data_IF_564708203589
#
_entry.id   IF_564708203589
#
_cell.length_a   1.000
_cell.length_b   1.000
_cell.length_c   1.000
_cell.angle_alpha   90.00
_cell.angle_beta   90.00
_cell.angle_gamma   90.00
#
_symmetry.space_group_name_H-M   'P 1'
#
loop_
_entity.id
_entity.type
_entity.pdbx_description
1 polymer ?
#
# COMPACT_ATOMS: atom_id res chain seq x y z
N UNK A 1 2.21 1.02 -14.69
CA UNK A 1 1.24 -0.10 -14.17
C UNK A 1 1.34 -0.99 -14.60
N UNK A 2 1.22 -2.55 -14.07
CA UNK A 2 1.15 -3.69 -14.65
C UNK A 2 -0.38 -4.39 -14.57
N UNK A 3 -0.63 -4.58 -13.29
CA UNK A 3 -1.78 -5.29 -13.10
C UNK A 3 -2.65 -4.68 -11.70
N UNK A 4 -3.85 -5.26 -11.23
CA UNK A 4 -4.45 -4.82 -10.32
C UNK A 4 -4.25 -6.10 -9.56
N UNK A 5 -3.70 -6.37 -8.41
CA UNK A 5 -3.16 -7.64 -7.97
C UNK A 5 -4.35 -7.58 -6.40
N UNK A 6 -5.16 -6.54 -6.05
CA UNK A 6 -6.43 -6.58 -5.28
C UNK A 6 -7.24 -5.79 -5.09
N UNK A 7 -8.56 -6.33 -4.83
CA UNK A 7 -10.01 -5.51 -4.56
C UNK A 7 -10.18 -5.56 -3.09
N UNK A 8 -10.06 -3.83 -2.18
CA UNK A 8 -11.20 -3.98 -1.54
C UNK A 8 -12.02 -2.91 -1.10
N UNK A 9 -12.54 -2.65 0.10
CA UNK A 9 -13.44 -1.84 -0.10
C UNK A 9 -13.32 -0.25 -0.33
N UNK A 10 -12.39 0.09 -0.20
CA UNK A 10 -11.87 1.30 -0.07
C UNK A 10 -9.97 1.22 -0.60
N UNK A 11 -9.45 0.43 -1.11
CA UNK A 11 -8.12 0.25 -1.42
C UNK A 11 -8.41 -1.00 -2.76
N UNK A 12 -7.17 -0.21 -3.73
CA UNK A 12 -6.72 -1.11 -4.67
C UNK A 12 -4.89 -1.71 -4.69
N UNK A 13 -4.88 -2.53 -4.57
CA UNK A 13 -3.59 -3.26 -4.59
C UNK A 13 -3.17 -3.20 -6.13
N UNK A 14 -2.25 -2.81 -6.56
CA UNK A 14 -1.42 -2.56 -8.28
C UNK A 14 -0.11 -2.78 -7.75
N UNK A 15 0.34 -4.15 -9.00
CA UNK A 15 1.23 -4.69 -8.87
C UNK A 15 2.21 -3.02 -10.11
N UNK A 16 3.53 -2.82 -9.56
CA UNK A 16 4.09 -1.69 -10.31
C UNK A 16 5.62 -2.28 -10.34
N UNK A 17 6.10 -1.78 -11.28
CA UNK A 17 7.79 -1.91 -11.62
C UNK A 17 7.97 -0.24 -11.35
N UNK A 18 9.29 -0.37 -10.50
CA UNK A 18 9.92 0.80 -10.20
C UNK A 18 10.83 1.36 -11.23
N UNK A 19 10.92 2.59 -11.80
CA UNK A 19 11.58 2.87 -13.22
C UNK A 19 12.94 2.69 -13.37
N UNK A 20 13.47 3.17 -12.00
CA UNK A 20 14.91 3.10 -11.88
C UNK A 20 15.94 2.04 -11.73
N UNK A 21 15.18 0.80 -11.10
CA UNK A 21 15.66 -0.23 -11.14
C UNK A 21 15.15 -1.44 -11.75
N UNK A 22 13.67 -1.67 -12.20
CA UNK A 22 12.76 -2.34 -12.60
C UNK A 22 12.25 -3.30 -12.00
N UNK A 23 12.44 -3.21 -10.55
CA UNK A 23 12.10 -4.24 -9.31
C UNK A 23 10.21 -3.95 -9.16
N UNK A 24 9.76 -4.97 -9.13
CA UNK A 24 8.20 -5.14 -8.48
C UNK A 24 8.16 -4.88 -7.43
N UNK A 25 7.07 -4.03 -7.14
CA UNK A 25 6.22 -3.50 -5.77
C UNK A 25 4.69 -3.73 -6.10
N UNK A 26 4.10 -4.01 -4.87
CA UNK A 26 2.67 -3.88 -4.70
C UNK A 26 2.60 -2.33 -3.85
N UNK A 27 1.27 -1.23 -4.48
CA UNK A 27 0.98 -0.30 -4.15
C UNK A 27 -0.50 -0.70 -3.79
N UNK A 28 -0.68 -0.21 -2.48
CA UNK A 28 -2.26 0.01 -1.92
C UNK A 28 -2.19 1.22 -2.07
N UNK A 29 -3.01 1.66 -2.85
CA UNK A 29 -3.94 2.93 -2.97
C UNK A 29 -5.02 2.99 -2.43
N UNK A 30 -5.52 3.80 -1.62
CA UNK A 30 -6.83 3.96 -0.56
C UNK A 30 -6.98 5.33 -0.93
N UNK A 31 -8.32 5.69 -0.94
CA UNK A 31 -8.98 6.91 -1.59
C UNK A 31 -9.59 7.89 -0.26
N UNK A 32 -8.83 8.94 0.23
CA UNK A 32 -8.96 9.65 1.42
C UNK A 32 -10.55 10.11 1.71
N UNK A 33 -11.22 10.58 0.70
CA UNK A 33 -12.96 10.85 1.09
C UNK A 33 -13.53 9.02 2.24
N UNK A 34 -13.21 8.21 1.47
CA UNK A 34 -13.58 7.33 1.91
C UNK A 34 -13.45 6.62 3.21
N UNK A 35 -11.95 7.08 3.54
CA UNK A 35 -11.02 6.57 4.63
C UNK A 35 -12.33 7.89 5.69
N UNK A 36 -12.00 8.66 5.58
CA UNK A 36 -13.32 9.64 5.92
C UNK A 36 -14.39 9.46 6.50
N UNK A 37 -15.09 9.17 5.19
CA UNK A 37 -16.67 8.85 5.46
C UNK A 37 -17.05 7.71 6.28
N UNK A 38 -16.03 6.75 6.16
CA UNK A 38 -15.72 5.57 6.89
C UNK A 38 -15.21 5.43 8.19
N UNK A 39 -14.85 6.67 8.86
CA UNK A 39 -14.02 6.93 10.11
C UNK A 39 -12.92 6.56 10.73
N UNK A 40 -12.04 5.54 9.31
CA UNK A 40 -11.08 4.55 9.25
C UNK A 40 -9.85 5.34 9.66
N UNK A 41 -9.59 6.48 9.74
CA UNK A 41 -8.58 7.20 9.57
C UNK A 41 -7.10 6.77 10.51
N UNK A 42 -7.62 6.45 11.86
CA UNK A 42 -7.27 6.01 12.82
C UNK A 42 -6.74 4.37 12.47
N UNK A 43 -7.47 3.74 11.81
CA UNK A 43 -7.02 2.50 11.07
C UNK A 43 -5.89 2.42 10.39
N UNK A 44 -6.13 3.27 9.17
CA UNK A 44 -4.99 3.45 8.30
C UNK A 44 -3.54 4.25 8.61
N UNK A 45 -4.15 4.75 9.78
CA UNK A 45 -2.24 5.49 10.22
C UNK A 45 -1.60 4.14 11.15
N UNK A 46 -2.02 3.62 11.83
CA UNK A 46 -2.10 2.46 12.52
C UNK A 46 -1.15 1.11 12.07
N UNK A 47 -2.03 0.81 10.61
CA UNK A 47 -1.36 -0.27 9.39
C UNK A 47 -0.07 0.74 9.02
N UNK A 48 0.03 1.44 9.01
CA UNK A 48 0.96 2.45 8.25
C UNK A 48 2.42 2.35 9.58
N UNK A 49 2.50 2.62 10.89
CA UNK A 49 3.05 2.66 11.97
C UNK A 49 3.38 1.27 12.21
N UNK A 50 2.50 0.11 11.83
CA UNK A 50 3.18 -1.46 12.55
C UNK A 50 3.65 -1.81 11.30
N UNK A 51 3.38 -1.53 9.84
CA UNK A 51 4.81 -1.47 8.90
C UNK A 51 5.87 -1.42 8.28
N UNK A 52 5.61 0.28 9.27
CA UNK A 52 7.09 1.31 9.21
C UNK A 52 8.11 0.32 10.49
N UNK A 53 7.43 -0.47 11.33
CA UNK A 53 8.28 -0.85 12.81
C UNK A 53 8.59 -2.37 12.33
N UNK A 54 7.62 -2.90 11.40
CA UNK A 54 8.09 -4.30 10.95
C UNK A 54 9.42 -4.43 10.34
N UNK A 55 10.43 -5.64 11.22
CA UNK A 55 11.52 -5.61 10.03
C UNK A 55 11.60 -7.23 10.26
N UNK A 56 11.18 -8.51 9.49
CA UNK A 56 11.08 -9.61 10.00
C UNK A 56 11.13 -10.48 8.42
N UNK A 57 11.77 -11.81 7.67
CA UNK A 57 11.88 -12.06 6.76
C UNK A 57 10.89 -13.10 6.10
N UNK A 58 9.76 -12.99 7.46
CA UNK A 58 8.11 -13.63 7.12
C UNK A 58 6.98 -12.65 6.94
N UNK A 59 7.48 -11.43 7.08
CA UNK A 59 6.31 -10.46 7.28
C UNK A 59 6.75 -9.36 5.70
N UNK A 60 5.62 -8.72 5.19
CA UNK A 60 5.95 -7.93 4.14
C UNK A 60 6.08 -6.92 4.61
N UNK A 61 7.57 -6.05 4.06
CA UNK A 61 8.10 -5.17 4.15
C UNK A 61 7.23 -3.75 3.67
N UNK A 62 7.32 -2.72 4.30
CA UNK A 62 6.96 -1.46 3.65
C UNK A 62 8.23 -0.39 3.31
N UNK A 63 8.52 0.33 2.09
CA UNK A 63 9.64 0.51 0.88
C UNK A 63 9.39 2.27 1.30
N UNK A 64 7.55 2.49 1.22
CA UNK A 64 7.73 3.75 1.26
C UNK A 64 5.77 4.15 1.92
N UNK A 65 5.99 5.27 2.29
CA UNK A 65 4.42 5.51 2.33
C UNK A 65 4.23 7.37 1.81
N UNK A 66 3.21 7.72 0.62
CA UNK A 66 2.98 8.82 0.37
C UNK A 66 1.46 9.22 0.42
N UNK A 67 1.26 10.48 0.03
CA UNK A 67 0.16 10.41 -0.51
C UNK A 67 -0.13 11.89 -1.31
N UNK A 68 -1.21 11.77 -2.33
CA UNK A 68 -1.47 13.13 -2.70
C UNK A 68 -3.04 13.68 -2.34
N UNK A 69 -3.61 14.86 -2.77
CA UNK A 69 -4.85 15.52 -2.39
C UNK A 69 -5.98 14.39 -2.27
N UNK A 70 -5.90 13.48 -2.63
CA UNK A 70 -7.24 12.36 -3.11
C UNK A 70 -7.43 11.02 -2.41
N UNK A 71 -5.96 10.57 -2.50
CA UNK A 71 -5.52 9.44 -2.20
C UNK A 71 -4.05 9.30 -1.36
N UNK A 72 -3.77 8.12 -0.22
CA UNK A 72 -2.99 7.65 0.32
C UNK A 72 -2.05 6.52 -0.37
N UNK A 73 -1.22 6.11 -0.33
CA UNK A 73 -0.53 4.81 -0.96
C UNK A 73 0.56 4.82 -0.08
N UNK A 74 0.69 3.25 -0.32
CA UNK A 74 1.75 2.48 0.71
C UNK A 74 2.49 1.62 -0.29
N UNK A 75 3.88 1.45 -0.19
CA UNK A 75 5.01 0.85 -1.20
C UNK A 75 4.97 -0.37 -0.68
N UNK A 76 4.99 -1.79 -0.59
CA UNK A 76 5.40 -2.71 -0.26
C UNK A 76 5.89 -3.66 -0.93
N UNK A 77 6.76 -4.33 -0.16
CA UNK A 77 7.12 -5.76 -1.35
C UNK A 77 6.01 -6.59 -1.64
N UNK A 78 6.64 -7.22 -2.69
CA UNK A 78 5.72 -7.76 -3.91
C UNK A 78 6.22 -9.39 -3.76
N UNK A 79 5.14 -9.41 -2.64
CA UNK A 79 5.45 -11.45 -2.66
C UNK A 79 4.45 -12.47 -3.97
N UNK A 80 5.63 -12.90 -5.01
CA UNK A 80 4.58 -13.58 -5.43
C UNK A 80 4.08 -14.74 -5.35
N UNK A 81 3.05 -15.38 -5.56
CA UNK A 81 2.18 -16.71 -5.52
C UNK A 81 0.92 -16.25 -4.68
N UNK A 82 0.85 -15.07 -3.96
CA UNK A 82 -0.84 -14.61 -3.58
C UNK A 82 -0.45 -15.30 -1.84
#
# INVERSE_FOLDING_TARGET
MLSVIGKGSYAKVILVRRKDNGQLYAIKSMKKKYIEEKKQVKRVMMERDILTKIDHPFLIKIHSAFQDEKKIFLVLEYCQGG
#
